data_IF_390670911994
#
_entry.id   IF_390670911994
#
_cell.length_a   1.000
_cell.length_b   1.000
_cell.length_c   1.000
_cell.angle_alpha   90.00
_cell.angle_beta   90.00
_cell.angle_gamma   90.00
#
_symmetry.space_group_name_H-M   'P 1'
#
loop_
_entity.id
_entity.type
_entity.pdbx_description
1 polymer ?
#
# COMPACT_ATOMS: atom_id res chain seq x y z
N UNK A 1 -17.23 27.48 8.83
CA UNK A 1 -16.26 26.87 10.26
C UNK A 1 -14.57 26.95 8.89
N UNK A 2 -13.70 28.32 9.39
CA UNK A 2 -12.55 28.15 8.62
C UNK A 2 -11.51 27.88 9.52
N UNK A 3 -10.62 27.12 9.38
CA UNK A 3 -9.58 26.29 10.00
C UNK A 3 -8.62 27.42 9.80
N UNK A 4 -8.30 27.96 10.96
CA UNK A 4 -6.97 28.96 11.15
C UNK A 4 -5.71 27.70 10.56
N UNK A 5 -5.24 27.79 9.67
CA UNK A 5 -3.93 26.94 9.02
C UNK A 5 -3.04 27.55 9.39
N UNK A 6 -3.00 28.98 9.55
CA UNK A 6 -1.80 29.94 9.53
C UNK A 6 -0.98 30.07 11.00
N UNK A 7 -1.73 29.36 12.11
CA UNK A 7 -1.07 29.80 13.22
C UNK A 7 -0.29 28.75 13.75
N UNK A 8 0.07 27.37 13.25
CA UNK A 8 0.55 26.44 13.20
C UNK A 8 2.22 26.64 12.66
N UNK A 9 2.37 27.07 11.55
CA UNK A 9 3.83 27.52 10.87
C UNK A 9 4.41 28.09 11.46
N UNK A 10 4.37 28.68 12.70
CA UNK A 10 5.75 29.89 13.17
C UNK A 10 6.16 29.01 14.39
N UNK A 11 6.10 27.69 15.08
CA UNK A 11 6.53 27.33 16.55
C UNK A 11 7.89 26.65 16.42
N UNK A 12 8.09 25.79 15.36
CA UNK A 12 9.34 25.43 15.04
C UNK A 12 10.78 26.11 14.34
N UNK A 13 11.14 26.85 14.55
CA UNK A 13 12.52 26.71 14.45
C UNK A 13 13.53 26.48 15.60
N UNK A 14 14.18 25.02 15.13
CA UNK A 14 15.61 24.47 15.68
C UNK A 14 15.52 23.26 16.26
N UNK A 15 16.04 21.98 15.75
CA UNK A 15 16.08 21.09 16.55
C UNK A 15 14.37 19.56 15.94
N UNK A 16 15.13 18.54 15.49
CA UNK A 16 14.38 17.71 14.88
C UNK A 16 12.94 18.04 14.30
N UNK A 17 12.69 18.11 13.07
CA UNK A 17 11.82 18.07 12.39
C UNK A 17 10.47 16.79 12.43
N UNK A 18 9.46 17.46 13.73
CA UNK A 18 8.92 16.34 14.29
C UNK A 18 7.63 16.15 13.07
N UNK A 19 7.73 15.35 12.49
CA UNK A 19 6.60 14.38 11.50
C UNK A 19 5.17 14.77 12.33
N UNK A 20 4.24 15.11 11.63
CA UNK A 20 2.74 15.81 11.82
C UNK A 20 2.14 14.35 12.11
N UNK A 21 1.34 14.58 13.10
CA UNK A 21 0.56 13.49 13.48
C UNK A 21 0.11 13.07 12.94
N UNK A 22 -1.04 13.82 12.03
CA UNK A 22 -1.99 13.47 10.65
C UNK A 22 -0.86 12.06 9.68
N UNK A 23 0.08 12.58 9.47
CA UNK A 23 1.26 11.96 8.91
C UNK A 23 1.27 10.59 9.55
N UNK A 24 2.03 10.58 11.14
CA UNK A 24 2.23 9.10 11.36
C UNK A 24 0.89 8.49 11.32
N UNK A 25 -0.47 8.55 11.75
CA UNK A 25 -1.65 7.79 11.74
C UNK A 25 -2.15 7.65 9.98
N UNK A 26 -1.75 8.47 9.43
CA UNK A 26 -1.63 7.72 7.76
C UNK A 26 -0.51 6.49 7.02
N UNK A 27 0.33 6.81 7.80
CA UNK A 27 1.49 6.09 7.81
C UNK A 27 0.83 4.78 8.42
N UNK A 28 0.41 4.34 9.40
CA UNK A 28 0.05 3.10 9.86
C UNK A 28 -1.35 2.65 9.62
N UNK A 29 -2.35 3.39 8.95
CA UNK A 29 -3.04 3.14 8.08
C UNK A 29 -3.40 2.64 6.90
N UNK A 30 -1.98 3.41 6.09
CA UNK A 30 -1.88 2.70 4.79
C UNK A 30 -0.68 1.27 5.31
N UNK A 31 -0.02 1.06 6.41
CA UNK A 31 0.74 0.31 6.59
C UNK A 31 -0.47 -1.33 6.52
N UNK A 32 -1.31 -0.89 7.85
CA UNK A 32 -2.19 -2.16 7.64
C UNK A 32 -2.68 -2.46 6.18
N UNK A 33 -3.49 -1.48 5.41
CA UNK A 33 -3.62 -1.42 4.89
C UNK A 33 -3.10 -2.35 3.04
N UNK A 34 -1.68 -2.01 3.04
CA UNK A 34 -0.81 -2.78 2.39
C UNK A 34 -0.24 -3.99 2.68
N UNK A 35 -0.34 -4.25 4.15
CA UNK A 35 -0.29 -5.91 4.37
C UNK A 35 -1.38 -6.73 3.91
N UNK A 36 -2.62 -6.28 4.23
CA UNK A 36 -3.86 -6.57 3.62
C UNK A 36 -4.21 -6.92 2.04
N UNK A 37 -3.60 -6.25 1.61
CA UNK A 37 -3.13 -6.56 -0.05
C UNK A 37 -2.21 -7.62 -0.06
N UNK A 38 -0.98 -7.23 0.61
CA UNK A 38 0.31 -8.43 0.40
C UNK A 38 -0.33 -9.97 0.81
N UNK A 39 -1.50 -9.87 1.97
CA UNK A 39 -2.14 -11.04 2.19
C UNK A 39 -2.72 -12.21 1.07
N UNK A 40 -3.55 -10.93 0.07
CA UNK A 40 -4.40 -11.07 -0.70
C UNK A 40 -3.99 -11.38 -1.86
N UNK A 41 -2.38 -10.92 -2.34
CA UNK A 41 -2.26 -11.65 -3.44
C UNK A 41 -1.29 -13.03 -2.95
N UNK A 42 -1.08 -13.32 -1.77
CA UNK A 42 -0.60 -14.15 -1.03
C UNK A 42 -1.61 -15.67 -1.52
N UNK A 43 -3.05 -15.40 -1.16
CA UNK A 43 -4.07 -15.94 -0.96
C UNK A 43 -4.28 -16.05 -3.01
N UNK A 44 -4.01 -15.53 -3.65
CA UNK A 44 -4.51 -15.31 -5.04
C UNK A 44 -2.94 -16.57 -5.31
N UNK A 45 -2.07 -16.13 -5.36
CA UNK A 45 -0.85 -16.94 -5.64
C UNK A 45 -0.98 -18.84 -5.89
N UNK A 46 -1.79 -18.75 -4.15
CA UNK A 46 -2.05 -19.70 -3.43
C UNK A 46 -3.07 -21.13 -4.08
N UNK A 47 -4.12 -20.35 -4.55
CA UNK A 47 -5.63 -20.78 -5.42
C UNK A 47 -4.79 -20.63 -6.53
N UNK A 48 -4.07 -19.97 -7.71
CA UNK A 48 -3.71 -20.30 -8.98
C UNK A 48 -2.67 -21.00 -8.82
N UNK A 49 -1.97 -21.71 -8.16
CA UNK A 49 -0.92 -22.72 -8.05
C UNK A 49 0.72 -22.18 -8.27
N UNK A 50 0.68 -20.82 -8.35
CA UNK A 50 1.79 -20.11 -8.62
C UNK A 50 2.80 -20.79 -7.67
N UNK A 51 3.85 -21.10 -8.02
CA UNK A 51 5.29 -21.47 -7.16
C UNK A 51 5.57 -19.97 -6.39
N UNK A 52 5.65 -20.41 -5.01
CA UNK A 52 6.40 -19.09 -4.41
C UNK A 52 7.16 -18.63 -4.47
N UNK A 53 8.22 -19.11 -5.41
CA UNK A 53 9.41 -18.93 -6.05
C UNK A 53 9.27 -18.61 -7.32
N UNK A 54 8.54 -18.39 -7.96
CA UNK A 54 8.46 -17.56 -9.62
C UNK A 54 8.62 -16.44 -9.60
N UNK A 55 10.18 -15.84 -9.13
CA UNK A 55 10.17 -14.43 -9.62
C UNK A 55 9.63 -13.57 -11.27
N UNK A 56 9.41 -14.26 -12.13
CA UNK A 56 9.32 -14.51 -13.49
C UNK A 56 7.74 -13.84 -13.52
N UNK A 57 6.95 -14.68 -12.51
CA UNK A 57 5.52 -14.14 -12.62
C UNK A 57 5.15 -12.66 -12.31
N UNK A 58 4.31 -12.07 -13.44
CA UNK A 58 3.77 -10.83 -12.97
C UNK A 58 3.58 -10.41 -11.78
N UNK A 59 2.38 -11.37 -10.95
CA UNK A 59 1.88 -11.36 -9.51
C UNK A 59 3.20 -11.26 -8.73
N UNK A 60 4.32 -11.95 -8.84
CA UNK A 60 5.31 -12.31 -7.96
C UNK A 60 6.07 -10.60 -7.79
N UNK A 61 6.28 -9.74 -9.32
CA UNK A 61 7.03 -8.85 -9.24
C UNK A 61 5.81 -7.80 -8.46
N UNK A 62 4.33 -7.55 -8.20
CA UNK A 62 4.17 -6.88 -8.02
C UNK A 62 3.98 -6.93 -6.39
N UNK A 63 4.14 -8.34 -6.17
CA UNK A 63 3.87 -8.74 -4.87
C UNK A 63 5.60 -8.36 -4.05
N UNK A 64 6.44 -8.12 -5.02
CA UNK A 64 7.70 -7.72 -4.04
C UNK A 64 7.64 -5.98 -4.17
N UNK A 65 7.22 -5.33 -4.98
CA UNK A 65 6.58 -4.06 -4.88
C UNK A 65 6.16 -3.73 -3.62
N UNK A 66 4.80 -4.62 -3.64
CA UNK A 66 3.93 -4.59 -2.32
C UNK A 66 4.62 -4.41 -1.14
N UNK A 67 5.82 -5.22 -0.79
CA UNK A 67 6.60 -5.68 -0.05
C UNK A 67 7.85 -4.45 0.36
N UNK A 68 7.96 -4.06 -0.74
CA UNK A 68 9.24 -2.87 -0.62
C UNK A 68 8.23 -1.18 -0.20
N UNK A 69 7.38 -1.58 -0.45
CA UNK A 69 6.67 -0.23 -0.25
C UNK A 69 5.98 -0.06 1.37
N UNK A 70 5.89 -1.86 1.94
CA UNK A 70 5.34 -1.72 3.17
C UNK A 70 6.64 -1.66 3.86
N UNK A 71 7.22 -1.96 3.82
CA UNK A 71 9.16 -1.61 4.35
C UNK A 71 9.37 -0.22 4.40
N UNK A 72 9.10 0.51 3.73
CA UNK A 72 9.34 1.76 3.69
C UNK A 72 8.25 2.72 4.18
N UNK A 73 6.94 1.83 4.37
CA UNK A 73 6.15 2.73 5.23
C UNK A 73 6.18 3.52 6.51
N UNK A 74 6.78 2.46 7.36
CA UNK A 74 7.02 2.83 8.98
C UNK A 74 8.90 3.36 9.15
N UNK A 75 9.28 3.22 7.61
CA UNK A 75 10.86 3.92 8.16
C UNK A 75 10.86 5.49 7.65
N UNK A 76 12.19 5.52 7.12
CA UNK A 76 12.60 7.21 6.86
C UNK A 76 11.57 7.88 5.78
N UNK A 77 10.44 7.32 4.82
CA UNK A 77 9.89 7.70 3.68
C UNK A 77 8.94 7.83 4.25
N UNK A 78 7.85 8.94 3.50
CA UNK A 78 6.23 9.18 3.46
C UNK A 78 6.33 9.67 4.58
N UNK A 79 7.16 11.08 5.01
CA UNK A 79 7.06 11.86 6.23
C UNK A 79 6.59 13.47 6.19
N UNK A 80 5.88 13.75 4.86
CA UNK A 80 5.33 14.81 4.52
C UNK A 80 3.50 14.78 4.49
N UNK A 81 2.77 15.23 4.35
CA UNK A 81 1.68 15.05 3.59
C UNK A 81 1.59 14.66 2.04
N UNK A 82 2.44 15.20 1.08
CA UNK A 82 2.30 15.39 0.31
C UNK A 82 2.84 13.45 -0.42
N UNK A 83 3.94 13.29 0.64
CA UNK A 83 4.27 12.08 0.32
C UNK A 83 2.89 10.98 0.69
N UNK A 84 2.00 11.06 1.54
CA UNK A 84 0.80 10.08 2.04
C UNK A 84 -0.05 10.72 1.05
N UNK A 85 -0.16 11.63 0.20
CA UNK A 85 -1.12 11.90 -0.69
C UNK A 85 -0.69 10.76 -1.85
N UNK A 86 0.76 10.88 -2.03
CA UNK A 86 1.07 9.84 -3.49
C UNK A 86 0.83 8.22 -2.81
N UNK A 87 1.39 7.97 -1.68
CA UNK A 87 1.24 6.72 -1.00
C UNK A 87 0.00 6.28 -0.85
N UNK A 88 -1.27 6.81 -1.03
CA UNK A 88 -2.91 7.35 -1.09
C UNK A 88 -3.21 6.61 -2.44
N UNK A 89 -2.72 7.34 -3.50
CA UNK A 89 -2.82 7.13 -4.93
C UNK A 89 -2.05 5.18 -5.06
N UNK A 90 -0.84 5.51 -4.80
CA UNK A 90 -0.35 3.95 -5.10
C UNK A 90 -1.57 2.67 -4.21
N UNK A 91 -1.27 3.13 -2.97
CA UNK A 91 -2.49 2.17 -2.52
C UNK A 91 -3.82 2.00 -3.20
N UNK A 92 -4.75 2.81 -4.04
CA UNK A 92 -5.43 2.93 -4.84
C UNK A 92 -5.19 2.10 -5.65
N UNK A 93 -4.41 2.33 -6.49
CA UNK A 93 -4.19 1.50 -7.84
C UNK A 93 -3.70 0.19 -7.65
N UNK A 94 -2.79 -0.24 -6.47
CA UNK A 94 -2.23 -1.87 -5.65
C UNK A 94 -4.22 -2.36 -5.91
N UNK A 95 -4.86 -1.79 -5.06
CA UNK A 95 -6.41 -2.23 -4.77
C UNK A 95 -6.71 -2.51 -6.25
N UNK A 96 -7.32 -1.87 -7.20
CA UNK A 96 -7.88 -2.00 -8.04
C UNK A 96 -6.94 -2.93 -8.77
N UNK A 97 -5.78 -2.99 -8.84
CA UNK A 97 -5.16 -4.51 -9.53
C UNK A 97 -5.22 -5.44 -9.12
N UNK A 98 -5.40 -5.81 -7.63
CA UNK A 98 -5.69 -6.97 -6.85
C UNK A 98 -7.34 -7.47 -7.27
N UNK A 99 -7.78 -6.44 -7.31
CA UNK A 99 -9.40 -6.47 -7.22
C UNK A 99 -9.59 -7.06 -9.48
N UNK A 100 -8.57 -6.70 -9.81
CA UNK A 100 -8.71 -7.69 -11.38
C UNK A 100 -8.11 -8.51 -11.18
N UNK A 101 -7.37 -8.91 -10.61
CA UNK A 101 -6.81 -10.40 -10.31
C UNK A 101 -7.49 -11.26 -9.86
N UNK A 102 -8.40 -11.48 -8.37
CA UNK A 102 -9.31 -11.67 -8.09
C UNK A 102 -10.39 -11.96 -8.63
N UNK A 103 -10.80 -11.24 -9.93
CA UNK A 103 -12.03 -11.39 -11.04
C UNK A 103 -11.63 -12.42 -12.09
N UNK A 104 -10.05 -12.38 -12.56
CA UNK A 104 -9.97 -13.48 -13.18
C UNK A 104 -9.60 -14.67 -12.64
N UNK A 105 -8.75 -14.68 -11.80
CA UNK A 105 -9.09 -16.18 -11.08
C UNK A 105 -10.40 -16.80 -10.75
N UNK A 106 -11.19 -15.72 -10.19
CA UNK A 106 -12.54 -16.44 -10.26
C UNK A 106 -13.08 -17.17 -11.89
N UNK A 107 -13.38 -16.18 -12.60
CA UNK A 107 -13.30 -16.38 -13.91
C UNK A 107 -12.88 -17.62 -14.55
N UNK A 108 -11.27 -17.99 -13.98
CA UNK A 108 -10.28 -19.42 -14.23
C UNK A 108 -11.02 -20.47 -14.25
N UNK A 109 -11.67 -20.20 -12.65
CA UNK A 109 -12.11 -21.38 -11.92
C UNK A 109 -12.95 -21.98 -12.53
N UNK A 110 -14.16 -21.18 -12.58
CA UNK A 110 -15.80 -21.67 -13.06
C UNK A 110 -14.93 -22.41 -14.58
N UNK A 111 -14.40 -21.82 -15.18
CA UNK A 111 -13.87 -22.77 -16.55
C UNK A 111 -13.37 -24.00 -16.48
N UNK A 112 -13.08 -24.11 -15.18
CA UNK A 112 -12.27 -25.38 -15.20
C UNK A 112 -12.72 -26.56 -14.36
N UNK A 113 -14.20 -26.02 -13.65
CA UNK A 113 -14.98 -26.60 -13.29
C UNK A 113 -16.30 -26.93 -13.99
N UNK A 114 -16.48 -26.80 -14.91
CA UNK A 114 -17.44 -27.49 -16.15
C UNK A 114 -17.05 -28.34 -17.49
#
# INVERSE_FOLDING_TARGET
>A
MVFDALLWYNANKGGDTMIPYEVIEAKEILHEGFAELLADVSRIKDRVGLDPQDAVHPVSGFQSELRTILHRILGDRYNTPEDIAELKQEFVRARAYVRELETEDAGELQRKGA
#
